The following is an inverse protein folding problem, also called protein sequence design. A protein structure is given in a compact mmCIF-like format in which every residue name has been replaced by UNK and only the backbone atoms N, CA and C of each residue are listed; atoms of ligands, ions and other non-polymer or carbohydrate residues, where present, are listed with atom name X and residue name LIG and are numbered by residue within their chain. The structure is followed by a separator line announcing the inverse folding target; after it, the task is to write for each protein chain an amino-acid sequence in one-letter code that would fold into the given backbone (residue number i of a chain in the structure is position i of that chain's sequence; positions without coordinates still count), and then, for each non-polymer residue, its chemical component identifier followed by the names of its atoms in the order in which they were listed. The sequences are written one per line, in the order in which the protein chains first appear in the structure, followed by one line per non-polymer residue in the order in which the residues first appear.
data_IF_511863242120
#
_entry.id   IF_511863242120
#
_cell.length_a   1.000
_cell.length_b   1.000
_cell.length_c   1.000
_cell.angle_alpha   90.00
_cell.angle_beta   90.00
_cell.angle_gamma   90.00
#
_symmetry.space_group_name_H-M   'P 1'
#
loop_
_entity.id
_entity.type
_entity.pdbx_description
1 polymer ?
#
# COMPACT_ATOMS: atom_id res chain seq x y z
N UNK A 1 6.21 33.86 22.06
CA UNK A 1 5.42 32.57 22.30
C UNK A 1 4.69 31.76 20.93
N UNK A 2 5.44 31.03 20.56
CA UNK A 2 5.23 30.49 19.33
C UNK A 2 4.96 28.88 19.94
N UNK A 3 3.46 28.97 19.32
CA UNK A 3 3.03 27.43 19.82
C UNK A 3 3.20 27.13 18.35
N UNK A 4 4.40 26.12 18.62
CA UNK A 4 4.33 24.67 17.85
C UNK A 4 3.35 23.79 18.14
N UNK A 5 2.50 23.95 16.92
CA UNK A 5 1.18 22.78 16.79
C UNK A 5 1.34 21.66 16.01
N UNK A 6 2.03 20.74 16.87
CA UNK A 6 2.41 19.16 16.28
C UNK A 6 1.48 18.89 15.68
N UNK A 7 0.84 18.65 14.59
CA UNK A 7 0.17 17.77 13.44
C UNK A 7 0.29 16.33 13.65
N UNK A 8 0.36 15.88 14.39
CA UNK A 8 -0.26 14.30 14.85
C UNK A 8 -1.59 13.88 13.72
N UNK A 9 -1.41 13.71 12.30
CA UNK A 9 -2.18 13.52 11.52
C UNK A 9 -2.04 12.43 11.22
N UNK A 10 -2.06 11.03 12.11
CA UNK A 10 -2.50 9.58 12.26
C UNK A 10 -4.01 9.25 11.24
N UNK A 11 -3.53 10.02 10.21
CA UNK A 11 -4.47 9.24 9.09
C UNK A 11 -3.85 8.46 7.75
N UNK A 12 -4.34 6.90 7.87
CA UNK A 12 -3.37 6.15 6.65
C UNK A 12 -4.04 6.51 5.50
N UNK A 13 -3.41 8.12 4.88
CA UNK A 13 -3.93 8.24 3.38
C UNK A 13 -2.54 7.96 2.99
N UNK A 14 -2.91 6.82 1.96
CA UNK A 14 -1.22 7.10 0.92
C UNK A 14 -0.56 7.96 0.09
N UNK A 15 0.50 8.32 0.96
CA UNK A 15 1.00 9.59 0.28
C UNK A 15 1.33 9.23 -1.56
N UNK A 16 0.96 10.12 -1.83
CA UNK A 16 0.88 9.80 -3.40
C UNK A 16 1.87 10.85 -3.89
N UNK A 17 3.18 9.85 -4.11
CA UNK A 17 4.56 10.43 -4.53
C UNK A 17 4.47 11.33 -5.65
N UNK A 18 3.74 11.03 -6.84
CA UNK A 18 4.25 10.75 -8.23
C UNK A 18 2.91 10.14 -9.14
N UNK A 19 2.94 10.08 -10.31
CA UNK A 19 2.11 9.31 -11.47
C UNK A 19 3.33 8.43 -11.67
N UNK A 20 3.29 7.25 -12.28
CA UNK A 20 4.18 6.04 -12.74
C UNK A 20 3.45 5.57 -13.46
N UNK A 21 3.87 4.38 -14.67
CA UNK A 21 3.63 3.35 -15.17
C UNK A 21 4.31 1.95 -15.03
N UNK A 22 5.74 1.92 -14.76
CA UNK A 22 6.33 0.96 -13.58
C UNK A 22 7.06 1.42 -12.48
N UNK A 23 7.74 0.56 -11.69
CA UNK A 23 8.03 0.62 -10.57
C UNK A 23 8.82 1.63 -10.41
N UNK A 24 10.21 1.89 -11.68
CA UNK A 24 11.63 2.25 -11.97
C UNK A 24 10.88 3.78 -12.15
N UNK A 25 9.43 4.33 -12.44
CA UNK A 25 9.31 5.56 -12.92
C UNK A 25 9.29 6.15 -11.12
N UNK A 26 9.12 5.65 -10.40
CA UNK A 26 9.03 5.77 -8.63
C UNK A 26 10.18 6.58 -8.38
N UNK A 27 11.49 6.15 -9.20
CA UNK A 27 12.63 6.59 -8.57
C UNK A 27 13.36 5.92 -7.58
N UNK A 28 12.34 5.74 -6.66
CA UNK A 28 13.73 5.10 -5.34
C UNK A 28 12.29 3.68 -4.98
N UNK A 29 12.78 2.46 -6.11
CA UNK A 29 12.43 1.14 -6.42
C UNK A 29 11.94 0.38 -4.93
N UNK A 30 12.96 0.90 -3.89
CA UNK A 30 13.18 -0.09 -2.43
C UNK A 30 12.17 0.27 -1.48
N UNK A 31 11.27 1.67 -1.52
CA UNK A 31 10.14 2.25 -0.97
C UNK A 31 9.44 2.47 -1.48
N UNK A 32 9.08 2.45 -2.98
CA UNK A 32 7.97 2.84 -3.60
C UNK A 32 7.47 1.61 -4.31
N UNK A 33 6.19 1.68 -5.27
CA UNK A 33 5.65 0.78 -5.86
C UNK A 33 4.67 1.80 -6.97
N UNK A 34 4.97 1.09 -8.07
CA UNK A 34 3.56 1.83 -9.06
C UNK A 34 2.33 1.20 -8.86
N UNK A 35 1.02 1.51 -8.27
CA UNK A 35 0.33 1.08 -8.19
C UNK A 35 -1.31 1.51 -8.74
N UNK A 36 -1.51 0.69 -9.23
CA UNK A 36 -2.99 1.06 -10.40
C UNK A 36 -3.93 0.64 -9.48
N UNK A 37 -4.49 1.85 -9.01
CA UNK A 37 -5.26 1.82 -7.81
C UNK A 37 -7.06 2.86 -8.31
N UNK A 38 -8.14 2.61 -7.29
CA UNK A 38 -9.01 3.97 -8.21
C UNK A 38 -8.39 5.15 -7.65
N UNK A 39 -8.88 6.56 -8.18
CA UNK A 39 -8.44 7.90 -7.58
C UNK A 39 -8.94 8.07 -6.07
N UNK A 40 -7.67 7.80 -5.26
CA UNK A 40 -7.85 8.31 -4.08
C UNK A 40 -8.52 9.89 -3.87
N UNK A 41 -9.54 10.05 -3.12
CA UNK A 41 -9.95 10.61 -2.20
C UNK A 41 -10.86 11.97 -3.05
N UNK A 42 -11.60 10.99 -4.15
CA UNK A 42 -13.10 11.51 -4.85
C UNK A 42 -13.99 10.78 -4.29
N UNK A 43 -14.27 10.84 -3.44
CA UNK A 43 -16.38 10.25 -3.02
C UNK A 43 -16.73 10.57 -4.40
N UNK A 44 -16.99 8.88 -4.74
CA UNK A 44 -17.68 9.46 -6.29
C UNK A 44 -17.08 9.98 -7.91
N UNK A 45 -16.68 9.27 -8.21
CA UNK A 45 -16.60 9.52 -9.29
C UNK A 45 -16.39 7.91 -10.50
N UNK A 46 -17.15 7.96 -11.05
CA UNK A 46 -17.29 6.34 -12.25
C UNK A 46 -16.41 5.11 -11.75
N UNK A 47 -16.78 4.00 -11.38
CA UNK A 47 -16.08 2.77 -11.23
C UNK A 47 -14.53 2.39 -12.19
N UNK A 48 -14.79 2.91 -13.09
CA UNK A 48 -14.06 2.91 -14.69
C UNK A 48 -12.51 3.97 -14.35
N UNK A 49 -12.25 4.76 -13.37
CA UNK A 49 -10.96 5.49 -13.44
C UNK A 49 -10.29 4.90 -12.75
N UNK A 50 -8.75 4.13 -13.37
CA UNK A 50 -7.65 3.48 -12.56
C UNK A 50 -6.78 4.48 -12.82
N UNK A 51 -6.00 4.83 -11.58
CA UNK A 51 -4.88 5.67 -11.88
C UNK A 51 -3.72 4.86 -11.07
N UNK A 52 -2.93 5.38 -11.62
CA UNK A 52 -1.06 5.09 -11.74
C UNK A 52 -0.48 6.06 -10.41
N UNK A 53 -0.10 5.97 -9.39
CA UNK A 53 0.51 6.20 -8.34
C UNK A 53 1.64 5.37 -7.83
N UNK A 54 2.19 6.21 -7.95
CA UNK A 54 3.39 5.81 -6.79
C UNK A 54 3.21 5.65 -5.37
N UNK A 55 3.16 4.97 -4.72
CA UNK A 55 2.54 4.58 -3.10
C UNK A 55 3.84 4.22 -2.37
N UNK A 56 3.91 4.12 -1.46
CA UNK A 56 5.09 3.49 -0.90
C UNK A 56 4.84 1.59 -0.28
N UNK A 57 5.82 0.72 -0.19
CA UNK A 57 5.24 -0.49 0.06
C UNK A 57 5.04 -0.47 1.58
N UNK A 58 4.10 -1.67 1.81
CA UNK A 58 3.11 -1.64 3.44
C UNK A 58 4.52 -2.32 4.00
N UNK A 59 5.10 -1.60 5.22
CA UNK A 59 6.03 -2.23 6.63
C UNK A 59 4.68 -3.38 7.56
N UNK A 60 6.12 -3.88 8.52
CA UNK A 60 5.41 -4.43 9.00
C UNK A 60 4.03 -3.87 10.80
N UNK A 61 4.72 -2.35 10.07
CA UNK A 61 3.48 -1.83 11.19
C UNK A 61 2.18 -1.28 10.30
N UNK A 62 1.82 -1.48 8.86
CA UNK A 62 0.79 -2.23 8.02
C UNK A 62 -0.82 -2.20 8.73
N UNK A 63 -2.20 -2.07 8.92
CA UNK A 63 -2.91 -2.47 9.10
C UNK A 63 -3.28 -3.70 8.65
N UNK A 64 -2.79 -3.91 7.46
CA UNK A 64 -3.26 -5.41 6.65
C UNK A 64 -2.06 -5.12 5.49
N UNK A 65 -2.42 -6.15 5.06
CA UNK A 65 -1.96 -6.62 3.25
C UNK A 65 -2.46 -7.50 2.49
N UNK A 66 -2.49 -8.13 1.10
CA UNK A 66 -3.28 -9.14 0.47
C UNK A 66 -2.37 -9.87 0.09
N UNK A 67 -3.23 -10.99 0.89
CA UNK A 67 -2.48 -12.33 0.78
C UNK A 67 -2.20 -12.74 -0.53
N UNK A 68 -3.18 -12.25 -1.79
CA UNK A 68 -2.77 -12.70 -3.52
C UNK A 68 -1.96 -11.89 -4.22
N UNK A 69 -1.13 -11.04 -3.32
CA UNK A 69 -0.63 -10.05 -4.05
C UNK A 69 1.24 -9.99 -3.29
N UNK A 70 2.17 -10.14 -3.52
CA UNK A 70 2.89 -10.40 -2.67
C UNK A 70 4.66 -9.70 -3.49
N UNK A 71 5.14 -9.01 -2.45
CA UNK A 71 6.62 -8.59 -3.06
C UNK A 71 7.37 -9.03 -4.44
N UNK A 72 7.71 -8.67 -5.35
CA UNK A 72 8.47 -9.22 -6.74
C UNK A 72 9.60 -8.21 -7.42
N UNK A 73 10.18 -8.71 -7.69
CA UNK A 73 11.62 -7.56 -8.30
C UNK A 73 11.06 -7.76 -9.93
N UNK A 74 10.48 -9.03 -10.31
CA UNK A 74 9.86 -9.12 -11.68
C UNK A 74 8.11 -8.46 -12.29
N UNK A 75 7.61 -7.75 -11.10
CA UNK A 75 6.75 -7.27 -11.16
C UNK A 75 7.05 -5.85 -11.64
N UNK A 76 5.96 -6.01 -12.87
CA UNK A 76 6.52 -3.61 -12.99
C UNK A 76 5.82 -2.92 -12.08
N UNK A 77 4.65 -3.50 -11.65
CA UNK A 77 3.56 -2.85 -11.82
C UNK A 77 2.31 -3.34 -10.91
N UNK A 78 1.95 -2.90 -9.89
CA UNK A 78 0.66 -3.67 -9.11
C UNK A 78 -0.83 -3.11 -9.26
N UNK A 79 -1.45 -4.06 -9.62
CA UNK A 79 -3.15 -3.69 -9.46
C UNK A 79 -3.65 -3.89 -8.18
N UNK A 80 -4.04 -2.55 -7.66
CA UNK A 80 -4.55 -2.15 -6.05
C UNK A 80 -3.54 -1.94 -5.77
N UNK A 81 -3.52 -1.50 -4.42
CA UNK A 81 -2.90 -0.51 -3.51
C UNK A 81 -1.37 -1.71 -3.29
N UNK A 82 0.10 -1.38 -3.00
CA UNK A 82 1.02 -1.98 -2.89
C UNK A 82 1.39 -2.83 -2.10
N UNK A 83 1.77 -3.85 -2.46
CA UNK A 83 2.33 -4.99 -1.25
C UNK A 83 2.84 -4.82 -0.28
N UNK A 84 3.48 -5.91 1.07
CA UNK A 84 4.33 -5.57 1.85
C UNK A 84 6.04 -5.50 0.95
N UNK A 85 6.62 -4.77 1.14
CA UNK A 85 7.63 -4.58 1.20
C UNK A 85 9.57 -5.67 0.65
N UNK A 86 10.09 -4.85 -0.13
CA UNK A 86 11.36 -6.41 0.62
C UNK A 86 11.62 -6.85 1.48
N UNK A 87 11.88 -7.80 1.24
CA UNK A 87 11.91 -8.70 2.90
C UNK A 87 10.78 -9.12 3.63
N UNK A 88 9.70 -8.97 3.30
CA UNK A 88 8.31 -8.59 4.26
C UNK A 88 7.20 -9.69 3.37
N UNK A 89 6.91 -10.78 3.68
CA UNK A 89 5.50 -11.24 3.16
C UNK A 89 4.31 -10.77 3.78
N UNK A 90 3.38 -11.01 3.11
CA UNK A 90 2.13 -10.71 3.69
C UNK A 90 1.77 -12.25 3.93
N UNK A 91 1.43 -12.60 5.25
CA UNK A 91 0.73 -13.80 5.97
C UNK A 91 -0.53 -13.60 6.46
N UNK A 92 -0.88 -14.51 7.08
CA UNK A 92 -2.50 -14.61 7.25
C UNK A 92 -2.22 -14.67 9.07
N UNK A 93 -3.38 -14.06 9.39
CA UNK A 93 -3.26 -13.34 10.95
C UNK A 93 -4.27 -13.64 11.36
N UNK A 94 -4.41 -13.78 12.92
CA UNK A 94 -5.75 -13.62 13.70
C UNK A 94 -5.63 -12.45 14.40
N UNK A 95 -5.38 -11.10 14.01
CA UNK A 95 -4.84 -9.91 14.79
C UNK A 95 -5.90 -9.01 13.89
N UNK A 96 -6.36 -9.33 13.03
CA UNK A 96 -7.49 -8.61 12.41
C UNK A 96 -8.89 -8.76 12.83
N UNK A 97 -10.15 -8.29 12.27
CA UNK A 97 -11.32 -8.28 12.25
C UNK A 97 -11.87 -8.92 11.24
N UNK A 98 -12.48 -10.35 11.66
CA UNK A 98 -12.28 -11.37 10.13
C UNK A 98 -13.95 -10.76 9.23
N UNK A 99 -14.69 -10.09 9.66
CA UNK A 99 -15.32 -9.57 8.70
C UNK A 99 -15.07 -8.35 7.91
N UNK A 100 -14.50 -7.69 8.90
CA UNK A 100 -13.40 -6.04 7.80
C UNK A 100 -12.52 -6.92 6.72
N UNK A 101 -11.77 -7.76 7.03
CA UNK A 101 -10.53 -8.19 6.74
C UNK A 101 -10.53 -10.17 6.73
N UNK A 102 -11.05 -10.75 5.63
CA UNK A 102 -11.33 -12.10 5.95
C UNK A 102 -9.74 -12.67 5.72
N UNK A 103 -9.78 -13.97 6.53
CA UNK A 103 -8.49 -14.71 6.99
C UNK A 103 -7.83 -14.83 5.51
N UNK A 104 -8.81 -15.41 4.29
CA UNK A 104 -8.63 -16.13 3.19
C UNK A 104 -7.84 -14.83 2.29
N UNK A 105 -7.90 -13.35 2.42
CA UNK A 105 -7.99 -12.36 1.85
C UNK A 105 -6.46 -12.18 2.14
N UNK A 106 -6.89 -11.75 3.39
CA UNK A 106 -6.33 -10.63 3.78
C UNK A 106 -4.99 -10.80 5.44
N UNK A 107 -4.07 -10.68 5.38
CA UNK A 107 -3.13 -10.78 6.34
C UNK A 107 -2.19 -9.56 6.99
N UNK A 108 -0.91 -9.63 8.04
CA UNK A 108 0.31 -8.71 8.12
C UNK A 108 1.33 -9.03 7.44
N UNK A 109 2.11 -8.07 7.33
CA UNK A 109 3.81 -7.99 6.61
C UNK A 109 4.32 -8.82 7.85
N UNK A 110 5.13 -9.55 7.45
CA UNK A 110 5.66 -10.77 8.09
C UNK A 110 7.33 -10.72 7.63
N UNK A 111 8.41 -10.63 8.53
CA UNK A 111 9.80 -10.84 7.73
C UNK A 111 10.25 -12.63 7.26
N UNK A 112 10.40 -12.62 6.25
CA UNK A 112 10.66 -14.16 5.72
C UNK A 112 11.96 -14.85 6.25
N UNK A 113 11.35 -15.87 6.94
CA UNK A 113 12.10 -16.50 7.54
C UNK A 113 13.26 -17.10 6.53
#
# INVERSE_FOLDING_TARGET
MMRRVSLFLSCLVPVIVGYCMVNEDCGDVDRLCCSITPALGKRQLDSNFMVHYCLPYKNENATWCSLNVQHSPEIQNYYSLCPCGPGLRCTPTTELDPHSYPRHRYGKCTHVV
#
